data_IF_180629359764
#
_entry.id   IF_180629359764
#
_cell.length_a   1.000
_cell.length_b   1.000
_cell.length_c   1.000
_cell.angle_alpha   90.00
_cell.angle_beta   90.00
_cell.angle_gamma   90.00
#
_symmetry.space_group_name_H-M   'P 1'
#
loop_
_entity.id
_entity.type
_entity.pdbx_description
1 polymer ?
#
# COMPACT_ATOMS: atom_id res chain seq x y z
N UNK A 1 19.92 -6.46 -6.00
CA UNK A 1 18.84 -7.27 -5.47
C UNK A 1 18.88 -8.18 -4.62
N UNK A 2 17.75 -8.31 -3.43
CA UNK A 2 17.93 -9.56 -2.17
C UNK A 2 16.14 -9.74 -1.93
N UNK A 3 16.21 -11.11 -2.23
CA UNK A 3 14.85 -11.59 -2.59
C UNK A 3 14.81 -12.42 -1.17
N UNK A 4 13.59 -12.66 -0.12
CA UNK A 4 13.31 -13.60 0.86
C UNK A 4 11.93 -13.68 0.76
N UNK A 5 11.76 -14.75 1.11
CA UNK A 5 10.72 -15.39 1.62
C UNK A 5 9.80 -15.80 3.12
N UNK A 6 9.69 -15.40 4.07
CA UNK A 6 9.42 -14.97 5.42
C UNK A 6 8.16 -16.21 6.09
N UNK A 7 8.20 -17.18 7.05
CA UNK A 7 6.74 -17.51 7.67
C UNK A 7 6.85 -16.81 8.86
N UNK A 8 5.70 -17.29 9.54
CA UNK A 8 5.38 -17.04 10.41
C UNK A 8 5.88 -17.64 12.29
N UNK A 9 6.41 -18.74 11.95
CA UNK A 9 7.53 -19.25 12.54
C UNK A 9 8.95 -18.36 12.82
N UNK A 10 9.16 -17.31 12.12
CA UNK A 10 10.25 -16.75 12.05
C UNK A 10 10.15 -15.30 13.04
N UNK A 11 8.66 -14.78 12.80
CA UNK A 11 8.13 -13.88 13.34
C UNK A 11 8.05 -13.74 15.35
N UNK A 12 8.03 -15.05 15.31
CA UNK A 12 7.18 -15.30 16.93
C UNK A 12 8.44 -15.13 18.08
N UNK A 13 9.60 -15.28 17.78
CA UNK A 13 10.47 -15.36 18.56
C UNK A 13 11.37 -14.45 18.72
N UNK A 14 11.21 -12.70 18.88
CA UNK A 14 11.84 -11.49 18.93
C UNK A 14 11.52 -10.54 19.21
N UNK A 15 10.03 -10.00 18.77
CA UNK A 15 9.59 -8.72 19.22
C UNK A 15 8.75 -8.05 20.04
N UNK A 16 9.42 -7.29 21.17
CA UNK A 16 8.53 -6.69 22.35
C UNK A 16 7.78 -6.02 21.74
N UNK A 17 7.09 -5.42 22.91
CA UNK A 17 5.59 -4.07 22.69
C UNK A 17 6.62 -2.86 22.05
N UNK A 18 7.78 -2.75 22.48
CA UNK A 18 8.55 -1.48 22.55
C UNK A 18 8.42 -1.13 21.07
N UNK A 19 9.21 -2.51 20.28
CA UNK A 19 9.33 -2.71 19.08
C UNK A 19 8.25 -2.18 18.16
N UNK A 20 7.21 -3.28 18.67
CA UNK A 20 5.65 -2.68 17.88
C UNK A 20 5.39 -1.38 17.91
N UNK A 21 5.30 -0.96 19.05
CA UNK A 21 4.92 0.96 19.35
C UNK A 21 5.77 1.53 18.55
N UNK A 22 6.85 1.23 18.31
CA UNK A 22 8.33 2.52 17.40
C UNK A 22 7.83 2.29 16.06
N UNK A 23 7.66 0.99 15.61
CA UNK A 23 7.11 0.80 14.19
C UNK A 23 5.73 1.31 13.96
N UNK A 24 4.91 0.98 14.54
CA UNK A 24 3.57 1.41 14.17
C UNK A 24 3.12 3.10 14.49
N UNK A 25 3.87 3.71 15.20
CA UNK A 25 3.97 5.18 15.12
C UNK A 25 4.90 6.18 14.39
N UNK A 26 5.36 5.45 13.54
CA UNK A 26 6.19 5.52 12.43
C UNK A 26 5.55 5.08 11.26
N UNK A 27 4.53 4.18 11.02
CA UNK A 27 3.82 4.00 9.96
C UNK A 27 2.52 4.36 9.63
N UNK A 28 2.26 4.95 8.50
CA UNK A 28 1.22 4.74 7.75
C UNK A 28 0.28 3.99 6.95
N UNK A 29 -0.73 3.95 7.61
CA UNK A 29 -1.85 2.80 6.37
C UNK A 29 -2.64 2.83 5.65
N UNK A 30 -2.69 2.82 4.36
CA UNK A 30 -3.33 3.61 3.19
C UNK A 30 -4.26 2.47 3.18
N UNK A 31 -5.48 3.05 3.23
CA UNK A 31 -6.88 1.50 2.93
C UNK A 31 -7.41 2.31 2.00
N UNK A 32 -7.47 1.57 0.74
CA UNK A 32 -8.19 1.91 -1.03
C UNK A 32 -9.83 1.14 -0.21
N UNK A 33 -10.86 2.35 -0.35
CA UNK A 33 -12.28 1.94 -0.57
C UNK A 33 -12.70 3.16 -1.34
N UNK A 34 -13.59 1.68 -1.50
CA UNK A 34 -14.87 1.83 -2.86
C UNK A 34 -16.18 0.82 -2.63
N UNK A 35 -17.06 1.59 -1.92
CA UNK A 35 -18.40 0.96 -1.72
C UNK A 35 -18.62 -0.27 -0.66
N UNK A 36 -17.47 -0.63 -0.62
CA UNK A 36 -17.52 -1.47 0.85
C UNK A 36 -18.42 -1.16 2.15
N UNK A 37 -18.82 -2.11 3.05
CA UNK A 37 -19.46 -1.77 3.98
C UNK A 37 -18.91 -1.29 4.70
N UNK A 38 -19.61 -0.38 5.87
CA UNK A 38 -19.11 0.55 6.79
C UNK A 38 -18.46 -1.04 7.91
N UNK A 39 -19.46 -1.63 8.26
CA UNK A 39 -18.81 -3.20 8.75
C UNK A 39 -17.39 -3.53 8.58
N UNK A 40 -17.63 -3.88 7.24
CA UNK A 40 -16.49 -4.40 6.50
C UNK A 40 -15.07 -3.70 6.97
N UNK A 41 -15.32 -2.12 6.98
CA UNK A 41 -14.10 -1.52 6.51
C UNK A 41 -13.69 -1.53 8.56
N UNK A 42 -14.72 -1.26 9.18
CA UNK A 42 -14.76 -1.34 10.85
C UNK A 42 -13.92 -2.40 11.45
N UNK A 43 -13.81 -3.70 10.46
CA UNK A 43 -13.58 -4.98 11.06
C UNK A 43 -12.20 -4.79 10.58
N UNK A 44 -11.46 -4.45 9.75
CA UNK A 44 -10.28 -3.87 8.97
C UNK A 44 -9.49 -2.54 9.34
N UNK A 45 -10.50 -1.59 10.40
CA UNK A 45 -9.71 -0.62 10.89
C UNK A 45 -9.48 -1.23 12.70
N UNK A 46 -10.21 -1.95 13.02
CA UNK A 46 -10.00 -2.04 14.80
C UNK A 46 -8.69 -3.05 14.88
N UNK A 47 -8.13 -3.47 13.80
CA UNK A 47 -7.15 -4.43 14.20
C UNK A 47 -5.97 -3.85 13.36
N UNK A 48 -5.92 -2.65 13.29
CA UNK A 48 -5.14 -1.69 13.27
C UNK A 48 -3.86 -0.61 14.09
N UNK A 49 -3.15 -0.64 14.61
CA UNK A 49 -2.66 0.13 15.62
C UNK A 49 -3.33 1.70 15.98
N UNK A 50 -3.52 1.99 17.10
CA UNK A 50 -3.81 3.28 17.09
C UNK A 50 -3.23 4.28 17.56
N UNK A 51 -1.92 4.27 17.21
CA UNK A 51 -0.83 5.06 17.31
C UNK A 51 -0.35 5.64 15.91
N UNK A 52 -0.69 4.90 15.09
CA UNK A 52 -0.26 5.19 13.36
C UNK A 52 -1.78 6.38 12.64
N UNK A 53 -1.32 6.71 11.77
CA UNK A 53 -1.84 7.66 10.94
C UNK A 53 -2.67 6.51 9.99
N UNK A 54 -3.96 6.46 9.89
CA UNK A 54 -4.96 5.68 9.17
C UNK A 54 -5.33 6.64 7.72
N UNK A 55 -4.96 6.52 6.68
CA UNK A 55 -5.49 7.30 5.60
C UNK A 55 -6.47 6.80 4.87
N UNK A 56 -7.73 6.52 5.28
CA UNK A 56 -8.48 5.65 4.03
C UNK A 56 -9.16 6.98 2.61
N UNK A 57 -8.48 6.42 1.73
CA UNK A 57 -8.20 7.11 -0.06
C UNK A 57 -9.92 6.10 -0.53
N UNK A 58 -11.26 6.99 -0.43
CA UNK A 58 -11.86 6.48 -0.94
C UNK A 58 -12.67 7.08 -2.47
N UNK A 59 -13.46 6.39 -2.95
CA UNK A 59 -14.12 6.73 -4.58
C UNK A 59 -15.55 6.32 -4.00
N UNK A 60 -16.22 6.50 -3.01
CA UNK A 60 -17.58 5.96 -2.60
C UNK A 60 -18.27 7.35 -2.74
N UNK A 61 -19.71 7.25 -2.76
CA UNK A 61 -20.67 7.98 -2.28
C UNK A 61 -20.64 8.92 -1.82
N UNK A 62 -21.01 10.59 -1.68
CA UNK A 62 -21.10 11.10 -0.83
C UNK A 62 -22.24 10.59 0.59
N UNK A 63 -23.23 9.94 0.51
CA UNK A 63 -24.06 9.22 1.21
C UNK A 63 -23.39 8.11 1.98
N UNK A 64 -22.18 7.14 1.16
CA UNK A 64 -21.67 5.93 1.82
C UNK A 64 -20.85 6.66 2.93
N UNK A 65 -20.04 7.95 2.72
CA UNK A 65 -19.21 8.87 3.49
C UNK A 65 -19.73 9.00 4.46
N UNK A 66 -20.61 9.81 4.41
CA UNK A 66 -21.46 10.13 5.76
C UNK A 66 -21.84 9.39 6.38
N UNK A 67 -22.40 7.79 5.72
CA UNK A 67 -23.14 6.85 6.82
C UNK A 67 -21.55 6.47 7.30
N UNK A 68 -19.89 5.95 6.76
CA UNK A 68 -19.35 5.75 6.84
C UNK A 68 -18.57 6.32 8.28
N UNK A 69 -18.92 7.84 7.88
CA UNK A 69 -17.83 9.04 9.14
C UNK A 69 -18.79 8.68 10.27
N UNK A 70 -20.78 8.30 10.42
CA UNK A 70 -21.71 8.24 11.77
C UNK A 70 -20.92 6.88 12.09
N UNK A 71 -20.67 5.75 11.36
CA UNK A 71 -20.49 4.67 11.76
C UNK A 71 -19.24 4.69 12.69
N UNK A 72 -18.27 5.09 11.81
CA UNK A 72 -16.48 5.22 12.74
C UNK A 72 -16.86 6.17 14.21
N UNK A 73 -17.79 7.15 14.54
CA UNK A 73 -18.05 7.73 15.46
C UNK A 73 -18.62 6.62 16.77
N UNK A 74 -19.28 6.13 15.97
CA UNK A 74 -20.40 4.88 17.11
C UNK A 74 -19.53 3.57 17.75
N UNK A 75 -18.70 3.30 16.49
CA UNK A 75 -18.12 1.79 17.38
C UNK A 75 -16.71 2.10 17.82
N UNK A 76 -16.50 3.31 18.69
CA UNK A 76 -15.24 3.04 19.94
C UNK A 76 -13.26 3.32 18.66
N UNK A 77 -13.83 3.68 17.53
CA UNK A 77 -12.73 4.12 17.09
C UNK A 77 -12.33 5.27 16.87
N UNK A 78 -12.96 6.09 18.08
CA UNK A 78 -12.51 8.00 18.06
C UNK A 78 -11.19 8.11 18.54
N UNK A 79 -10.18 6.73 19.27
CA UNK A 79 -9.04 6.77 19.86
C UNK A 79 -7.86 6.63 18.13
N UNK A 80 -8.48 6.66 17.26
CA UNK A 80 -7.59 6.16 16.19
C UNK A 80 -7.61 7.63 15.19
N UNK A 81 -6.33 7.66 14.91
CA UNK A 81 -5.92 8.91 13.38
C UNK A 81 -6.48 8.41 12.61
N UNK A 82 -7.48 8.43 12.02
CA UNK A 82 -8.10 8.60 10.26
C UNK A 82 -8.48 9.76 9.95
N UNK A 83 -7.65 9.56 8.68
CA UNK A 83 -7.55 10.94 7.54
C UNK A 83 -8.92 10.19 6.56
N UNK A 84 -10.02 10.31 5.87
CA UNK A 84 -10.38 10.37 5.02
C UNK A 84 -10.35 11.25 3.88
N UNK A 85 -9.60 10.80 2.53
CA UNK A 85 -9.54 11.53 2.01
C UNK A 85 -10.18 11.17 0.40
N UNK A 86 -11.64 11.87 -0.54
CA UNK A 86 -11.87 11.88 -1.32
C UNK A 86 -11.27 11.65 -2.55
N UNK A 87 -11.06 10.71 -3.15
CA UNK A 87 -10.25 10.45 -4.35
C UNK A 87 -10.33 11.42 -5.77
N UNK A 88 -11.65 12.05 -5.90
CA UNK A 88 -11.97 13.17 -6.62
C UNK A 88 -12.52 14.38 -6.26
N UNK A 89 -11.71 14.75 -4.81
CA UNK A 89 -11.52 15.89 -4.48
C UNK A 89 -10.74 16.75 -5.39
N UNK A 90 -11.53 18.15 -5.27
CA UNK A 90 -10.97 19.15 -6.34
C UNK A 90 -9.67 19.99 -6.29
N UNK A 91 -9.62 19.63 -4.85
CA UNK A 91 -7.69 19.85 -4.12
C UNK A 91 -7.26 18.96 -4.40
N UNK A 92 -7.29 17.80 -4.74
CA UNK A 92 -6.53 16.85 -5.04
C UNK A 92 -5.93 16.60 -6.94
N UNK A 93 -7.49 17.30 -7.35
CA UNK A 93 -7.22 17.40 -8.82
C UNK A 93 -6.42 18.60 -9.17
N UNK A 94 -6.81 19.73 -8.42
CA UNK A 94 -5.71 21.02 -8.73
C UNK A 94 -4.23 20.72 -8.19
N UNK A 95 -3.88 20.00 -7.16
CA UNK A 95 -2.48 19.07 -6.58
C UNK A 95 -1.65 18.96 -8.36
N UNK A 96 -2.81 17.42 -9.02
CA UNK A 96 -1.66 16.78 -9.59
C UNK A 96 -1.94 17.66 -11.44
N UNK A 97 -2.75 18.40 -11.33
CA UNK A 97 -2.15 19.80 -12.34
C UNK A 97 -1.58 20.54 -11.95
N UNK A 98 -1.30 20.76 -10.65
CA UNK A 98 0.08 22.15 -10.67
C UNK A 98 1.21 21.24 -10.95
N UNK A 99 1.49 19.97 -10.28
CA UNK A 99 2.29 19.18 -10.36
C UNK A 99 2.53 18.38 -11.89
N UNK A 100 2.11 18.71 -12.89
CA UNK A 100 2.05 18.50 -14.08
C UNK A 100 1.29 16.74 -14.36
N UNK A 101 0.91 16.14 -13.61
CA UNK A 101 0.43 14.67 -13.65
C UNK A 101 -1.05 14.96 -14.62
N UNK A 102 -1.29 15.54 -15.71
CA UNK A 102 -2.49 15.56 -16.18
C UNK A 102 -3.06 14.37 -16.55
N UNK A 103 -2.52 13.53 -17.08
CA UNK A 103 -2.89 11.92 -17.41
C UNK A 103 -3.68 11.41 -16.03
N UNK A 104 -3.41 12.09 -15.10
CA UNK A 104 -4.21 11.57 -13.68
C UNK A 104 -5.66 11.80 -13.78
N UNK A 105 -5.82 12.95 -14.37
CA UNK A 105 -7.21 13.65 -14.19
C UNK A 105 -8.82 13.09 -15.96
N UNK A 106 -9.46 12.72 -14.80
CA UNK A 106 -10.13 12.97 -16.46
C UNK A 106 -10.93 14.24 -17.17
N UNK A 107 -12.29 14.02 -18.25
CA UNK A 107 -12.36 15.30 -18.81
C UNK A 107 -13.53 15.38 -18.27
N UNK A 108 -13.57 15.37 -16.87
CA UNK A 108 -14.49 16.19 -15.65
C UNK A 108 -13.41 16.82 -14.84
N UNK A 109 -12.20 16.84 -15.29
CA UNK A 109 -11.49 17.33 -14.29
C UNK A 109 -11.15 16.92 -12.98
N UNK A 110 -11.61 15.91 -12.71
CA UNK A 110 -11.20 15.04 -11.41
C UNK A 110 -9.94 14.14 -11.67
N UNK A 111 -9.52 13.27 -10.33
CA UNK A 111 -8.79 12.59 -10.73
C UNK A 111 -9.55 10.81 -11.01
N UNK A 112 -8.71 10.39 -11.82
CA UNK A 112 -9.44 9.17 -12.61
C UNK A 112 -10.03 8.15 -11.56
N UNK A 113 -10.72 7.10 -11.81
CA UNK A 113 -11.16 6.23 -10.99
C UNK A 113 -10.40 5.17 -10.85
N UNK A 114 -9.71 4.32 -9.75
CA UNK A 114 -8.77 3.24 -9.86
C UNK A 114 -8.28 3.09 -8.37
N UNK A 115 -7.93 1.89 -8.14
CA UNK A 115 -6.74 1.52 -7.53
C UNK A 115 -5.67 2.08 -6.76
N UNK A 116 -4.82 2.26 -8.12
CA UNK A 116 -3.79 2.93 -8.25
C UNK A 116 -3.69 4.19 -7.64
N UNK A 117 -4.38 4.87 -8.70
CA UNK A 117 -4.73 6.42 -8.35
C UNK A 117 -5.35 6.91 -6.38
N UNK A 118 -5.62 5.65 -5.89
CA UNK A 118 -6.36 5.94 -4.34
C UNK A 118 -4.86 5.60 -3.78
N UNK A 119 -3.91 4.61 -3.99
CA UNK A 119 -2.74 4.25 -3.69
C UNK A 119 -1.43 5.45 -3.88
N UNK A 120 -2.05 5.56 -5.11
CA UNK A 120 -0.73 6.87 -4.94
C UNK A 120 -1.06 8.37 -4.01
N UNK A 121 -2.77 8.76 -4.17
CA UNK A 121 -3.05 9.69 -3.11
C UNK A 121 -2.53 9.21 -1.55
N UNK A 122 -2.80 8.28 -1.14
CA UNK A 122 -2.91 7.79 -0.21
C UNK A 122 -1.03 7.72 0.33
N UNK A 123 -0.24 7.90 -0.78
CA UNK A 123 1.67 7.80 -0.53
C UNK A 123 2.01 9.01 -0.31
N UNK A 124 0.81 10.14 -1.07
CA UNK A 124 1.14 11.46 -1.58
C UNK A 124 0.72 11.66 0.26
N UNK A 125 0.07 11.79 0.92
CA UNK A 125 -0.85 12.34 2.04
C UNK A 125 0.18 11.11 3.01
N UNK A 126 0.47 10.46 2.97
CA UNK A 126 1.98 9.52 3.92
C UNK A 126 3.22 10.42 4.21
N UNK A 127 3.94 10.34 2.55
CA UNK A 127 5.13 11.48 2.27
C UNK A 127 4.94 12.84 3.24
N UNK A 128 3.72 13.78 2.96
CA UNK A 128 3.48 14.98 3.79
C UNK A 128 3.34 14.99 5.20
N UNK A 129 3.01 13.88 5.50
CA UNK A 129 3.05 13.64 7.13
C UNK A 129 4.64 13.73 7.21
N UNK A 130 5.39 13.51 6.80
CA UNK A 130 7.10 13.55 6.80
C UNK A 130 7.57 12.94 7.65
N UNK A 131 6.91 12.44 8.90
CA UNK A 131 7.11 11.36 10.21
C UNK A 131 7.25 9.92 10.34
N UNK A 132 6.24 9.39 9.04
CA UNK A 132 6.31 7.97 8.87
C UNK A 132 7.54 7.71 7.89
N UNK A 133 7.97 6.46 8.25
CA UNK A 133 9.21 5.61 8.06
C UNK A 133 9.05 4.25 6.88
N UNK A 134 7.50 4.32 7.12
CA UNK A 134 6.68 3.25 6.42
C UNK A 134 5.60 3.29 5.88
N UNK A 135 5.01 2.79 4.78
CA UNK A 135 4.02 3.05 4.22
C UNK A 135 3.68 1.27 3.96
N UNK A 136 2.02 1.04 4.36
CA UNK A 136 1.80 -0.28 4.60
C UNK A 136 0.39 0.43 3.69
N UNK A 137 0.02 -0.47 2.42
CA UNK A 137 -1.05 -1.29 1.56
C UNK A 137 -2.01 -2.28 2.28
N UNK A 138 -3.60 -1.59 2.52
CA UNK A 138 -4.17 -2.83 2.73
C UNK A 138 -5.61 -2.66 2.42
N UNK A 139 -6.59 -4.17 1.63
CA UNK A 139 -7.88 -3.68 1.32
C UNK A 139 -8.97 -3.43 2.35
N UNK A 140 -10.21 -2.81 1.82
CA UNK A 140 -11.40 -2.61 3.23
C UNK A 140 -11.97 -4.21 2.69
N UNK A 141 -11.71 -4.47 1.90
CA UNK A 141 -12.72 -5.90 1.57
C UNK A 141 -12.37 -7.32 2.09
N UNK A 142 -11.17 -7.11 3.65
CA UNK A 142 -11.21 -8.40 3.47
C UNK A 142 -11.86 -8.30 5.23
N UNK A 143 -12.57 -10.07 5.24
CA UNK A 143 -13.49 -10.74 5.79
C UNK A 143 -13.06 -11.06 6.96
N UNK A 144 -11.56 -11.52 6.82
CA UNK A 144 -10.94 -11.79 8.37
C UNK A 144 -9.91 -10.85 8.62
N UNK A 145 -10.13 -9.96 9.33
CA UNK A 145 -9.86 -8.79 9.79
C UNK A 145 -8.95 -9.11 10.99
N UNK A 146 -8.86 -9.97 11.91
CA UNK A 146 -7.59 -10.47 12.34
C UNK A 146 -6.53 -10.72 12.36
N UNK A 147 -6.48 -11.29 10.15
CA UNK A 147 -5.39 -11.37 9.38
C UNK A 147 -4.61 -9.91 9.19
N UNK A 148 -5.10 -8.67 9.62
CA UNK A 148 -4.61 -7.77 9.34
C UNK A 148 -3.69 -7.75 10.81
N UNK A 149 -3.61 -7.61 11.52
CA UNK A 149 -2.54 -8.18 12.75
C UNK A 149 -1.46 -8.88 12.51
N UNK A 150 -1.76 -9.83 12.04
CA UNK A 150 -0.38 -11.06 11.72
C UNK A 150 0.18 -10.13 10.87
N UNK A 151 0.40 -9.56 9.52
CA UNK A 151 0.36 -9.04 8.34
C UNK A 151 1.46 -7.62 9.20
N UNK A 152 0.40 -6.75 10.01
CA UNK A 152 0.92 -5.63 10.75
C UNK A 152 2.45 -5.96 11.78
N UNK A 153 2.14 -7.52 12.26
CA UNK A 153 3.33 -7.58 13.34
C UNK A 153 4.45 -8.09 12.46
N UNK A 154 3.70 -9.17 11.13
CA UNK A 154 4.62 -9.47 10.02
C UNK A 154 5.91 -8.51 9.81
N UNK A 155 5.24 -7.65 9.22
CA UNK A 155 5.84 -6.27 8.45
C UNK A 155 6.89 -4.90 9.63
N UNK A 156 6.27 -5.43 10.80
CA UNK A 156 6.73 -4.49 11.89
C UNK A 156 8.62 -5.56 12.02
N UNK A 157 8.27 -6.59 12.05
CA UNK A 157 9.65 -7.52 12.35
C UNK A 157 10.03 -7.85 11.49
N UNK A 158 9.80 -7.44 9.58
CA UNK A 158 10.84 -7.46 8.45
C UNK A 158 11.37 -6.18 8.22
N UNK A 159 10.79 -4.96 8.62
CA UNK A 159 11.13 -3.60 8.24
C UNK A 159 12.38 -3.15 9.36
N UNK A 160 11.48 -3.59 10.76
CA UNK A 160 12.80 -3.82 11.51
C UNK A 160 14.33 -4.47 12.01
N UNK A 161 13.89 -5.93 11.68
CA UNK A 161 15.30 -6.63 11.37
C UNK A 161 16.20 -5.59 10.40
N UNK A 162 15.76 -5.69 8.96
CA UNK A 162 16.56 -5.01 7.86
C UNK A 162 17.11 -3.65 8.49
N UNK A 163 16.28 -3.02 9.16
CA UNK A 163 16.43 -1.48 10.05
C UNK A 163 17.44 -1.95 10.57
N UNK A 164 17.98 -2.68 11.66
CA UNK A 164 18.92 -3.52 12.71
C UNK A 164 20.31 -3.83 11.72
N UNK A 165 19.74 -4.46 10.81
CA UNK A 165 21.10 -4.75 9.95
C UNK A 165 22.12 -3.74 9.14
N UNK A 166 21.28 -2.52 8.85
CA UNK A 166 21.91 -1.27 8.48
C UNK A 166 22.74 -0.42 9.57
N UNK A 167 22.39 -0.81 11.09
CA UNK A 167 23.29 -0.19 12.29
C UNK A 167 24.54 -0.89 12.16
N UNK A 168 24.80 -2.39 12.05
CA UNK A 168 25.79 -3.12 12.62
C UNK A 168 26.68 -2.95 11.68
N UNK A 169 26.81 -3.04 10.06
CA UNK A 169 26.96 -2.60 8.53
C UNK A 169 27.39 -1.26 8.05
N UNK A 170 28.42 -0.87 8.28
CA UNK A 170 29.49 0.13 7.79
C UNK A 170 28.30 1.22 6.89
N UNK A 171 27.54 2.03 7.96
CA UNK A 171 26.38 2.20 7.25
C UNK A 171 25.64 3.14 6.44
N UNK A 172 26.50 3.79 5.52
CA UNK A 172 26.24 4.25 4.27
C UNK A 172 25.33 3.62 3.22
N UNK A 173 25.32 2.59 3.43
CA UNK A 173 24.74 1.35 2.24
C UNK A 173 23.65 0.98 2.60
N UNK A 174 22.62 1.33 3.66
CA UNK A 174 21.63 1.23 3.68
C UNK A 174 20.29 2.26 3.73
N UNK A 175 21.47 3.55 3.70
CA UNK A 175 20.79 4.52 3.12
C UNK A 175 19.37 4.75 2.00
N UNK A 176 19.99 4.15 1.26
CA UNK A 176 19.16 4.00 -0.40
C UNK A 176 18.66 2.91 -0.45
N UNK A 177 18.24 1.61 0.43
CA UNK A 177 17.44 0.72 0.23
C UNK A 177 16.50 1.42 -0.30
N UNK A 178 15.85 0.39 -1.18
CA UNK A 178 14.32 0.29 -1.45
C UNK A 178 13.81 -1.02 -1.10
N UNK A 179 12.57 -0.75 0.30
CA UNK A 179 12.40 -1.90 0.89
C UNK A 179 10.83 -2.11 0.80
N UNK A 180 10.30 -3.38 -0.05
CA UNK A 180 9.27 -3.63 -0.10
C UNK A 180 9.19 -5.37 0.52
N UNK A 181 7.56 -5.11 0.65
CA UNK A 181 6.93 -6.66 1.92
C UNK A 181 6.14 -6.78 1.36
N UNK A 182 6.09 -7.96 0.62
CA UNK A 182 4.67 -8.52 0.01
C UNK A 182 4.08 -9.37 0.70
N UNK A 183 3.07 -9.64 1.09
CA UNK A 183 1.69 -10.47 1.46
C UNK A 183 1.43 -11.71 1.04
N UNK A 184 2.41 -12.89 0.51
CA UNK A 184 1.18 -14.45 0.34
C UNK A 184 0.36 -15.04 0.95
N UNK A 185 -0.20 -15.20 0.36
CA UNK A 185 -1.64 -15.92 1.51
C UNK A 185 -1.65 -17.23 1.28
N UNK A 186 -1.67 -18.18 2.58
CA UNK A 186 -1.22 -19.53 2.79
C UNK A 186 -2.64 -20.01 1.95
N UNK A 187 -4.06 -19.40 2.13
CA UNK A 187 -4.59 -19.76 0.58
C UNK A 187 -5.80 -18.78 0.63
N UNK A 188 -6.89 -18.78 -0.30
CA UNK A 188 -7.54 -17.92 -0.59
C UNK A 188 -9.03 -18.99 -0.66
N UNK A 189 -9.70 -19.13 0.69
CA UNK A 189 -11.00 -19.90 0.47
C UNK A 189 -12.47 -19.27 -0.16
N UNK A 190 -12.89 -20.57 -1.37
CA UNK A 190 -13.82 -20.20 -1.73
C UNK A 190 -14.87 -21.02 -1.24
N UNK A 191 -16.24 -20.29 -1.14
CA UNK A 191 -17.38 -21.37 -0.67
C UNK A 191 -18.03 -21.85 -1.75
N UNK A 192 -18.10 -22.84 -2.64
CA UNK A 192 -18.87 -23.57 -3.15
C UNK A 192 -19.96 -24.58 -2.88
N UNK A 193 -21.37 -24.34 -3.10
CA UNK A 193 -22.06 -25.45 -2.55
C UNK A 193 -22.40 -25.55 -1.10
N UNK A 194 -21.98 -24.48 -0.10
CA UNK A 194 -22.07 -24.94 1.22
C UNK A 194 -20.76 -25.50 1.88
N UNK A 195 -19.92 -25.74 0.82
CA UNK A 195 -18.48 -26.48 0.94
C UNK A 195 -17.39 -25.12 0.98
N UNK A 196 -16.47 -25.18 2.06
CA UNK A 196 -14.85 -24.16 1.92
C UNK A 196 -14.15 -24.96 1.08
N UNK A 197 -13.83 -24.84 -0.12
CA UNK A 197 -12.50 -25.19 -1.38
C UNK A 197 -10.78 -23.88 -0.62
N UNK A 198 -9.92 -24.27 -0.45
CA UNK A 198 -9.07 -23.82 -0.22
C UNK A 198 -8.28 -24.35 -1.42
N UNK A 199 -8.19 -22.83 -2.00
CA UNK A 199 -6.77 -22.60 -2.85
C UNK A 199 -5.61 -21.84 -3.03
N UNK A 200 -4.23 -22.47 -2.80
CA UNK A 200 -3.10 -21.71 -2.34
C UNK A 200 -2.74 -20.50 -2.86
N UNK A 201 -3.38 -20.36 -4.43
CA UNK A 201 -2.91 -18.45 -5.16
C UNK A 201 -3.96 -18.80 -5.55
N UNK A 202 -4.03 -16.96 -5.73
CA UNK A 202 -5.28 -16.62 -6.19
C UNK A 202 -5.14 -16.50 -7.67
N UNK A 203 -6.35 -16.63 -8.25
CA UNK A 203 -6.51 -17.01 -9.71
C UNK A 203 -5.91 -15.57 -10.97
N UNK A 204 -5.62 -14.26 -10.49
CA UNK A 204 -4.76 -13.74 -10.85
C UNK A 204 -3.17 -13.60 -11.03
N UNK A 205 -3.07 -14.09 -9.70
CA UNK A 205 -1.37 -14.71 -9.60
C UNK A 205 -0.97 -16.06 -9.90
N UNK A 206 -1.99 -16.96 -9.88
CA UNK A 206 -1.44 -18.44 -10.86
C UNK A 206 -0.71 -17.54 -12.19
N UNK A 207 -1.33 -17.20 -12.91
CA UNK A 207 -1.14 -16.66 -13.75
C UNK A 207 0.03 -15.68 -14.07
N UNK A 208 0.02 -15.24 -13.40
CA UNK A 208 1.58 -13.70 -13.13
C UNK A 208 2.25 -13.91 -12.88
N UNK A 209 2.76 -14.80 -11.46
CA UNK A 209 3.75 -15.00 -10.97
C UNK A 209 4.82 -15.88 -11.60
N UNK A 210 4.20 -16.55 -12.08
CA UNK A 210 5.47 -17.36 -12.92
C UNK A 210 6.55 -16.66 -14.51
N UNK A 211 5.62 -15.50 -14.63
CA UNK A 211 6.41 -14.51 -15.40
C UNK A 211 7.49 -13.77 -14.62
N UNK A 212 6.72 -13.52 -13.35
CA UNK A 212 8.11 -12.83 -12.39
C UNK A 212 9.15 -13.91 -12.01
N UNK A 213 8.78 -14.82 -11.80
CA UNK A 213 10.08 -16.10 -11.67
C UNK A 213 11.07 -16.40 -12.66
N UNK A 214 10.42 -16.35 -13.93
CA UNK A 214 11.25 -16.19 -15.32
C UNK A 214 12.00 -14.82 -15.38
N UNK A 215 11.26 -13.39 -14.96
CA UNK A 215 12.39 -12.52 -14.97
C UNK A 215 13.17 -11.95 -13.90
N UNK A 216 12.89 -12.96 -13.04
CA UNK A 216 14.26 -12.64 -11.97
C UNK A 216 15.26 -13.31 -12.48
N UNK A 217 14.99 -14.71 -13.03
CA UNK A 217 16.02 -15.91 -13.27
C UNK A 217 16.82 -15.04 -14.54
N UNK A 218 16.37 -14.21 -15.85
CA UNK A 218 16.73 -13.51 -16.43
C UNK A 218 17.42 -11.92 -16.32
N UNK A 219 17.29 -11.79 -15.52
CA UNK A 219 17.59 -10.27 -15.31
C UNK A 219 18.62 -10.46 -13.97
N UNK A 220 18.61 -11.39 -13.04
CA UNK A 220 18.96 -11.78 -11.70
C UNK A 220 19.94 -12.88 -11.75
N UNK A 221 19.59 -13.51 -12.62
CA UNK A 221 20.34 -15.17 -12.65
C UNK A 221 19.96 -15.70 -11.08
N UNK A 222 18.53 -15.33 -10.73
CA UNK A 222 18.18 -15.76 -9.45
C UNK A 222 17.28 -16.84 -9.81
N UNK A 223 17.52 -17.93 -9.71
CA UNK A 223 16.76 -19.63 -9.89
C UNK A 223 16.07 -20.28 -9.02
N UNK A 224 15.14 -20.71 -9.61
CA UNK A 224 14.00 -21.30 -8.93
C UNK A 224 13.29 -20.41 -7.53
N UNK A 225 13.36 -19.30 -7.39
CA UNK A 225 13.04 -18.54 -6.70
C UNK A 225 11.23 -18.46 -6.95
N UNK A 226 10.45 -18.82 -6.10
CA UNK A 226 9.07 -18.88 -6.63
C UNK A 226 8.47 -17.57 -6.06
N UNK A 227 7.71 -16.60 -6.93
CA UNK A 227 7.09 -15.90 -6.55
C UNK A 227 5.29 -15.74 -6.33
N UNK A 228 5.05 -15.40 -5.51
CA UNK A 228 3.56 -16.14 -4.75
C UNK A 228 2.64 -14.90 -4.83
N UNK A 229 3.42 -13.61 -4.70
CA UNK A 229 3.15 -12.27 -4.38
C UNK A 229 2.81 -11.27 -5.70
N UNK A 230 2.73 -11.38 -6.89
CA UNK A 230 2.47 -11.11 -7.74
C UNK A 230 1.41 -9.75 -8.24
N UNK A 231 0.47 -10.08 -7.72
CA UNK A 231 -0.95 -9.17 -7.08
C UNK A 231 -1.06 -9.10 -5.71
N UNK A 232 -0.15 -8.71 -4.77
CA UNK A 232 -0.75 -8.77 -3.30
C UNK A 232 -1.50 -7.37 -3.10
N UNK A 233 -2.43 -7.12 -3.23
CA UNK A 233 -3.36 -6.19 -2.54
C UNK A 233 -2.47 -5.33 -1.24
N UNK A 234 -2.50 -6.46 -0.79
CA UNK A 234 -1.73 -6.32 1.12
C UNK A 234 -0.28 -6.19 0.90
N UNK A 235 0.17 -5.05 0.79
CA UNK A 235 2.06 -4.54 1.10
C UNK A 235 2.53 -3.55 1.83
N UNK A 236 3.59 -3.71 1.99
CA UNK A 236 4.33 -2.45 2.61
C UNK A 236 5.54 -2.24 2.34
N UNK A 237 6.08 -1.17 2.29
CA UNK A 237 7.37 -0.12 1.97
C UNK A 237 8.24 0.94 2.44
N UNK A 238 9.40 0.54 2.92
CA UNK A 238 9.88 2.23 3.18
C UNK A 238 9.52 3.28 2.59
N UNK A 239 9.64 4.26 3.29
CA UNK A 239 9.37 5.74 2.72
C UNK A 239 9.98 6.36 1.54
N UNK A 240 11.13 5.69 1.71
CA UNK A 240 11.99 5.71 0.27
C UNK A 240 11.65 5.24 -1.19
N UNK A 241 11.31 3.77 -0.83
CA UNK A 241 10.51 3.51 -1.95
C UNK A 241 9.24 3.48 -2.46
N UNK A 242 8.25 4.19 -1.10
CA UNK A 242 6.68 4.26 -1.67
C UNK A 242 7.15 6.28 -2.57
N UNK A 243 7.98 7.06 -2.14
CA UNK A 243 8.45 8.14 -2.85
C UNK A 243 8.95 7.70 -4.37
N UNK A 244 9.77 6.77 -4.47
CA UNK A 244 10.95 6.47 -5.77
C UNK A 244 10.11 5.39 -6.74
N UNK A 245 9.39 4.78 -6.18
CA UNK A 245 8.55 3.99 -7.15
C UNK A 245 7.43 4.83 -7.87
N UNK A 246 6.99 4.52 -9.28
CA UNK A 246 6.38 5.12 -9.98
C UNK A 246 5.08 4.26 -9.72
N UNK A 247 3.58 5.12 -10.13
CA UNK A 247 2.78 4.46 -9.67
C UNK A 247 1.92 3.87 -11.23
N UNK A 248 0.72 3.25 -10.96
CA UNK A 248 -0.25 3.17 -12.88
C UNK A 248 -1.32 2.60 -12.37
N UNK A 249 -1.98 3.23 -13.05
CA UNK A 249 -3.27 3.19 -12.98
C UNK A 249 -4.38 1.86 -12.68
N UNK A 250 -5.28 2.16 -11.92
CA UNK A 250 -6.48 0.94 -11.43
C UNK A 250 -5.50 0.04 -10.63
N UNK A 251 -6.23 -1.30 -11.24
CA UNK A 251 -5.87 -2.67 -10.18
C UNK A 251 -4.20 -3.46 -10.84
N UNK A 252 -3.82 -2.31 -11.78
CA UNK A 252 -2.68 -2.63 -12.56
C UNK A 252 -1.13 -2.70 -11.57
N UNK A 253 -1.75 -1.53 -10.51
CA UNK A 253 -0.19 -0.92 -9.34
C UNK A 253 -0.12 -2.22 -8.75
N UNK A 254 -0.75 -3.59 -8.66
CA UNK A 254 -0.32 -4.21 -7.61
C UNK A 254 0.87 -5.17 -8.30
N UNK A 255 1.14 -5.14 -9.67
CA UNK A 255 1.91 -6.52 -10.18
C UNK A 255 2.87 -5.20 -10.87
N UNK A 256 2.20 -3.77 -11.11
CA UNK A 256 3.48 -2.56 -11.37
C UNK A 256 4.54 -2.40 -10.46
N UNK A 257 4.14 -2.03 -9.42
CA UNK A 257 5.21 -1.58 -8.24
C UNK A 257 5.94 -2.69 -8.37
N UNK A 258 5.76 -3.86 -8.11
CA UNK A 258 6.70 -5.24 -8.39
C UNK A 258 7.71 -5.03 -9.58
N UNK A 259 7.32 -4.80 -10.82
CA UNK A 259 7.97 -4.47 -12.07
C UNK A 259 8.87 -3.57 -12.05
N UNK A 260 8.35 -2.31 -11.24
CA UNK A 260 8.91 -0.92 -11.29
C UNK A 260 10.13 -1.56 -10.24
N UNK A 261 10.22 -1.94 -8.72
CA UNK A 261 11.16 -2.26 -7.91
C UNK A 261 12.17 -3.04 -8.95
N UNK A 262 11.84 -4.21 -9.61
CA UNK A 262 13.06 -4.87 -10.46
C UNK A 262 13.33 -4.27 -11.35
N UNK A 263 12.44 -3.43 -11.96
CA UNK A 263 13.58 -2.47 -13.26
C UNK A 263 14.58 -1.48 -12.67
N UNK A 264 14.30 -0.99 -11.51
CA UNK A 264 15.16 0.22 -10.76
C UNK A 264 15.94 -0.66 -10.00
N UNK A 265 16.37 -1.81 -9.73
CA UNK A 265 16.99 -2.85 -9.24
C UNK A 265 18.07 -3.19 -9.96
N UNK A 266 17.79 -3.72 -11.28
CA UNK A 266 18.41 -3.81 -12.61
C UNK A 266 19.10 -2.79 -13.42
N UNK A 267 18.39 -1.37 -13.09
CA UNK A 267 19.20 -0.40 -13.53
C UNK A 267 18.40 0.09 -15.13
N UNK A 268 17.22 -0.61 -15.37
CA UNK A 268 16.89 0.01 -16.71
C UNK A 268 16.49 1.69 -17.11
N UNK A 269 16.32 2.20 -15.57
CA UNK A 269 16.00 3.94 -15.87
C UNK A 269 16.98 4.41 -14.99
N UNK A 270 18.17 4.36 -15.27
CA UNK A 270 19.35 4.83 -14.33
C UNK A 270 20.06 4.24 -14.11
N UNK A 271 20.98 4.54 -12.83
CA UNK A 271 21.88 3.79 -11.97
C UNK A 271 21.18 2.32 -11.35
N UNK A 272 21.31 1.53 -11.08
CA UNK A 272 20.70 0.41 -10.83
C UNK A 272 20.77 0.76 -8.79
N UNK A 273 19.77 1.15 -8.16
CA UNK A 273 19.07 0.92 -6.80
C UNK A 273 19.07 -0.18 -6.31
N UNK A 274 19.51 -0.15 -4.88
CA UNK A 274 19.78 -1.74 -3.62
C UNK A 274 18.15 -1.70 -4.18
N UNK A 275 17.56 -3.26 -4.00
CA UNK A 275 16.09 -3.37 -3.48
C UNK A 275 16.15 -4.28 -2.82
N UNK A 276 15.39 -4.54 -1.75
CA UNK A 276 15.08 -5.70 -0.81
C UNK A 276 13.40 -5.93 -0.93
N UNK A 277 13.03 -7.23 -1.62
CA UNK A 277 11.51 -7.83 -1.86
C UNK A 277 12.08 -9.09 -0.75
N UNK A 278 11.02 -9.03 0.22
CA UNK A 278 10.02 -10.11 1.23
C UNK A 278 8.77 -10.32 0.63
N UNK A 279 8.67 -11.05 0.75
CA UNK A 279 7.28 -12.13 0.30
C UNK A 279 7.24 -13.06 1.85
N UNK A 280 6.23 -12.07 2.08
CA UNK A 280 5.45 -12.71 4.04
C UNK A 280 4.32 -14.22 3.50
N UNK A 281 4.73 -15.20 3.74
CA UNK A 281 3.63 -16.33 3.85
C UNK A 281 2.83 -15.94 4.88
N UNK A 282 1.64 -15.43 4.85
CA UNK A 282 0.63 -15.39 6.41
C UNK A 282 -0.17 -16.89 6.54
N UNK A 283 -0.06 -17.22 7.88
CA UNK A 283 -0.67 -18.49 8.31
C UNK A 283 -2.66 -18.47 8.04
N UNK A 284 -2.47 -17.22 8.25
CA UNK A 284 -4.25 -16.55 7.92
C UNK A 284 -4.64 -16.63 6.14
N UNK A 285 -5.57 -16.98 6.14
CA UNK A 285 -6.38 -17.53 5.06
C UNK A 285 -6.69 -16.10 4.77
N UNK A 286 -6.33 -15.20 3.40
CA UNK A 286 -7.22 -14.18 2.95
C UNK A 286 -8.70 -14.86 2.15
N UNK A 287 -9.83 -13.64 2.95
CA UNK A 287 -10.64 -13.97 2.20
C UNK A 287 -11.52 -13.11 2.01
N UNK A 288 -12.12 -12.82 0.80
CA UNK A 288 -12.97 -11.62 0.45
C UNK A 288 -14.33 -12.39 -0.35
N UNK A 289 -14.89 -11.33 -0.68
CA UNK A 289 -16.26 -11.81 -1.70
C UNK A 289 -15.71 -11.88 -3.19
N UNK A 290 -16.64 -13.18 -3.46
CA UNK A 290 -15.90 -13.88 -4.71
C UNK A 290 -16.45 -13.00 -5.62
N UNK A 291 -15.38 -12.38 -6.55
CA UNK A 291 -15.22 -11.19 -7.62
C UNK A 291 -15.49 -12.46 -8.79
N UNK A 292 -16.71 -12.16 -9.80
CA UNK A 292 -16.59 -13.10 -11.34
C UNK A 292 -15.94 -12.85 -12.49
N UNK A 293 -15.82 -13.79 -13.34
CA UNK A 293 -14.63 -14.08 -14.05
C UNK A 293 -14.61 -13.09 -14.90
N UNK A 294 -15.11 -12.22 -15.64
CA UNK A 294 -14.52 -11.23 -16.25
C UNK A 294 -13.85 -10.01 -15.59
N UNK A 295 -14.36 -9.78 -14.25
CA UNK A 295 -13.62 -9.00 -13.35
C UNK A 295 -12.04 -9.53 -13.30
N UNK A 296 -11.59 -10.81 -13.48
CA UNK A 296 -11.00 -11.43 -12.45
C UNK A 296 -9.71 -11.26 -14.77
N UNK A 297 -10.60 -11.53 -15.33
CA UNK A 297 -10.14 -11.41 -16.69
C UNK A 297 -9.61 -10.05 -17.28
N UNK A 298 -10.49 -9.07 -16.87
CA UNK A 298 -9.81 -7.93 -16.58
C UNK A 298 -8.60 -7.58 -15.77
N UNK A 299 -8.80 -8.11 -14.64
CA UNK A 299 -7.65 -8.17 -13.69
C UNK A 299 -6.05 -8.94 -14.11
N UNK A 300 -6.24 -9.83 -14.93
CA UNK A 300 -4.88 -10.57 -15.69
C UNK A 300 -4.77 -9.39 -16.32
N UNK A 301 -5.73 -9.16 -17.62
CA UNK A 301 -5.16 -8.43 -18.86
C UNK A 301 -4.70 -6.69 -18.32
N UNK A 302 -5.02 -6.32 -17.22
CA UNK A 302 -4.48 -5.39 -16.49
C UNK A 302 -2.86 -5.65 -16.04
N UNK A 303 -2.83 -6.55 -15.34
CA UNK A 303 -1.28 -7.27 -15.15
C UNK A 303 -0.61 -7.50 -15.78
N UNK A 304 -0.67 -8.14 -16.87
CA UNK A 304 0.02 -8.19 -18.10
C UNK A 304 0.29 -7.41 -18.76
N UNK A 305 -0.45 -6.03 -18.88
CA UNK A 305 -0.63 -4.75 -19.51
C UNK A 305 0.81 -4.31 -19.27
N UNK A 306 0.97 -4.23 -17.28
CA UNK A 306 2.34 -3.40 -16.99
C UNK A 306 3.52 -3.98 -17.80
N UNK A 307 3.43 -5.19 -18.39
CA UNK A 307 5.00 -5.87 -18.45
C UNK A 307 5.25 -4.84 -20.00
N UNK A 308 4.25 -4.35 -20.68
CA UNK A 308 4.76 -3.81 -22.10
C UNK A 308 4.73 -2.01 -22.10
N UNK A 309 4.99 -1.78 -20.63
CA UNK A 309 5.61 -0.58 -20.23
C UNK A 309 7.08 -0.85 -19.79
N UNK A 310 7.97 -2.34 -19.97
CA UNK A 310 8.58 -2.67 -20.36
C UNK A 310 9.58 -3.33 -21.53
N UNK A 311 9.06 -3.23 -22.70
CA UNK A 311 8.88 -4.34 -23.35
C UNK A 311 10.29 -4.19 -24.47
N UNK A 312 10.84 -3.14 -24.56
CA UNK A 312 12.06 -2.36 -24.65
C UNK A 312 13.41 -3.53 -24.29
N UNK A 313 12.82 -3.74 -22.53
CA UNK A 313 13.53 -4.16 -22.00
C UNK A 313 13.84 -5.67 -21.58
N UNK A 314 12.41 -5.83 -21.85
CA UNK A 314 12.20 -7.76 -21.54
C UNK A 314 12.91 -8.57 -22.59
N UNK A 315 13.17 -9.58 -21.49
CA UNK A 315 13.74 -11.00 -22.24
C UNK A 315 12.83 -11.21 -23.49
N UNK A 316 13.27 -12.04 -24.19
CA UNK A 316 12.41 -12.86 -25.42
C UNK A 316 11.65 -13.91 -25.02
N UNK A 317 12.10 -15.00 -23.92
CA UNK A 317 11.04 -15.50 -23.39
C UNK A 317 9.74 -14.82 -22.40
N UNK A 318 10.11 -13.79 -21.81
CA UNK A 318 9.20 -13.27 -21.67
C UNK A 318 8.24 -12.89 -22.16
N UNK A 319 8.63 -11.99 -23.05
CA UNK A 319 7.85 -11.34 -24.66
C UNK A 319 6.94 -12.86 -24.81
N UNK A 320 7.13 -13.83 -25.28
CA UNK A 320 6.81 -15.21 -25.72
C UNK A 320 6.04 -15.94 -25.13
N UNK A 321 6.20 -15.45 -23.16
CA UNK A 321 5.48 -16.54 -22.63
C UNK A 321 3.77 -15.00 -22.57
N UNK A 322 3.88 -13.70 -22.48
CA UNK A 322 3.16 -13.17 -22.77
C UNK A 322 2.10 -13.60 -23.75
N UNK A 323 2.62 -13.33 -24.87
CA UNK A 323 2.15 -13.81 -26.11
C UNK A 323 1.07 -15.16 -26.10
N UNK A 324 1.82 -15.99 -25.54
CA UNK A 324 0.92 -17.50 -25.45
C UNK A 324 -0.24 -17.05 -24.94
N UNK A 325 0.09 -16.44 -23.08
CA UNK A 325 -0.84 -16.42 -22.40
C UNK A 325 -2.37 -15.54 -22.86
N UNK A 326 -1.62 -14.17 -23.16
CA UNK A 326 -3.04 -13.77 -24.17
C UNK A 326 -3.93 -14.48 -25.25
N UNK A 327 -3.19 -15.20 -26.09
CA UNK A 327 -3.86 -16.07 -27.32
C UNK A 327 -4.45 -17.49 -26.60
N UNK A 328 -4.36 -17.91 -25.84
CA UNK A 328 -4.72 -18.96 -24.65
C UNK A 328 -5.78 -18.41 -24.13
N UNK A 329 -5.72 -17.65 -23.38
CA UNK A 329 -6.91 -17.13 -22.91
C UNK A 329 -7.87 -16.09 -23.51
N UNK A 330 -7.37 -15.37 -24.51
CA UNK A 330 -7.90 -14.73 -25.44
C UNK A 330 -8.56 -13.34 -24.61
N UNK A 331 -7.16 -12.87 -24.31
CA UNK A 331 -7.06 -11.54 -23.00
C UNK A 331 -7.15 -10.05 -24.22
N UNK A 332 -7.77 -8.93 -24.02
CA UNK A 332 -7.80 -7.99 -24.18
C UNK A 332 -6.65 -7.34 -23.10
N UNK A 333 -5.56 -6.75 -24.13
CA UNK A 333 -4.70 -6.37 -23.15
C UNK A 333 -4.96 -4.93 -22.14
N UNK A 334 -5.00 -4.91 -21.19
CA UNK A 334 -5.47 -3.23 -20.80
C UNK A 334 -3.97 -2.46 -20.71
N UNK A 335 -3.37 -1.34 -21.40
CA UNK A 335 -2.16 -0.76 -20.75
C UNK A 335 -2.54 0.24 -19.74
N UNK A 336 -1.73 0.22 -18.70
CA UNK A 336 -2.12 1.28 -17.78
C UNK A 336 -1.46 2.61 -18.24
N UNK A 337 -1.94 3.59 -17.56
CA UNK A 337 -1.36 4.97 -17.46
C UNK A 337 -0.44 5.30 -16.37
N UNK A 338 0.80 5.67 -16.84
CA UNK A 338 1.80 5.62 -15.73
C UNK A 338 2.14 7.12 -15.14
N UNK A 339 1.70 6.68 -13.49
CA UNK A 339 2.08 8.36 -12.89
C UNK A 339 3.43 8.35 -12.44
N UNK A 340 4.33 9.56 -12.28
CA UNK A 340 5.71 9.73 -11.66
C UNK A 340 6.06 9.19 -10.38
N UNK A 341 7.13 8.80 -9.98
CA UNK A 341 7.30 8.49 -8.60
C UNK A 341 6.93 10.36 -8.04
N UNK A 342 6.76 10.08 -6.57
CA UNK A 342 6.73 11.51 -6.38
C UNK A 342 7.93 12.34 -5.80
N UNK A 343 9.58 11.59 -5.69
CA UNK A 343 10.51 12.24 -5.91
C UNK A 343 10.51 12.53 -6.75
N UNK A 344 9.94 12.32 -8.15
CA UNK A 344 10.39 13.31 -9.68
C UNK A 344 9.57 14.72 -9.48
N UNK A 345 8.40 14.55 -8.72
CA UNK A 345 7.41 15.61 -8.57
C UNK A 345 8.47 16.94 -7.41
N UNK A 346 8.58 18.01 -8.40
CA UNK A 346 9.40 18.94 -8.05
C UNK A 346 8.27 19.59 -7.19
N UNK A 347 7.66 19.65 -5.72
CA UNK A 347 7.16 20.09 -4.68
C UNK A 347 7.75 21.19 -4.40
N UNK A 348 7.85 22.15 -4.56
CA UNK A 348 7.78 23.41 -3.74
C UNK A 348 6.49 23.89 -3.01
N UNK A 349 6.53 24.23 -1.56
CA UNK A 349 6.34 24.23 -0.75
C UNK A 349 4.93 25.18 -1.05
N UNK A 350 4.61 25.58 -2.42
CA UNK A 350 3.59 26.48 -2.79
C UNK A 350 2.75 25.57 -3.33
N UNK A 351 3.00 24.79 -4.04
CA UNK A 351 2.37 23.32 -4.81
C UNK A 351 1.36 22.28 -3.64
N UNK A 352 1.75 22.74 -2.53
CA UNK A 352 1.23 21.87 -1.54
C UNK A 352 -0.13 22.16 -0.98
N UNK A 353 -0.52 24.18 -0.85
CA UNK A 353 -0.89 24.80 -0.70
C UNK A 353 -2.95 24.25 -0.77
N UNK A 354 -2.78 23.92 -2.11
CA UNK A 354 -4.08 23.36 -2.53
C UNK A 354 -4.89 22.12 -1.45
N UNK A 355 -3.38 21.10 -0.84
CA UNK A 355 -4.00 20.01 -0.56
C UNK A 355 -4.65 20.61 1.04
N UNK A 356 -5.83 20.78 1.04
CA UNK A 356 -6.66 21.04 2.41
C UNK A 356 -7.04 19.89 2.60
N UNK A 357 -6.54 19.21 3.92
CA UNK A 357 -7.71 18.16 4.21
C UNK A 357 -8.95 18.64 5.16
N UNK A 358 -9.89 17.82 4.83
CA UNK A 358 -11.18 17.97 5.21
C UNK A 358 -11.53 17.94 6.54
N UNK A 359 -11.83 18.33 7.52
CA UNK A 359 -12.26 18.65 9.35
C UNK A 359 -13.23 18.06 8.91
N UNK A 360 -13.82 17.01 9.86
CA UNK A 360 -15.30 16.70 10.40
C UNK A 360 -15.22 17.92 11.01
N UNK A 361 -16.70 18.88 10.65
CA UNK A 361 -16.78 19.94 11.35
C UNK A 361 -17.27 20.24 12.88
N UNK A 362 -17.27 21.49 13.25
CA UNK A 362 -17.66 21.58 14.64
C UNK A 362 -18.12 20.77 15.25
N UNK A 363 -18.12 20.57 16.52
CA UNK A 363 -18.54 19.78 17.33
C UNK A 363 -18.06 18.51 17.69
N UNK A 364 -17.00 18.49 19.21
CA UNK A 364 -17.32 17.89 20.41
C UNK A 364 -15.89 16.73 19.68
N UNK A 365 -14.77 16.74 19.85
CA UNK A 365 -13.60 15.92 20.65
C UNK A 365 -13.15 14.18 19.53
N UNK A 366 -13.73 14.64 18.66
CA UNK A 366 -12.83 12.86 17.65
C UNK A 366 -12.37 13.66 16.34
N UNK A 367 -10.89 13.40 16.38
CA UNK A 367 -10.19 14.05 15.41
C UNK A 367 -10.06 13.00 14.21
N UNK A 368 -11.40 12.70 13.22
CA UNK A 368 -11.91 12.35 12.50
C UNK A 368 -11.69 13.45 11.08
N UNK A 369 -10.21 13.50 10.87
CA UNK A 369 -10.17 14.74 9.95
C UNK A 369 -10.40 14.74 8.55
N UNK A 370 -11.41 15.39 7.85
CA UNK A 370 -11.50 15.44 6.64
C UNK A 370 -10.91 16.72 6.37
N UNK A 371 -9.65 16.50 5.86
CA UNK A 371 -8.81 17.97 5.61
C UNK A 371 -8.62 19.11 6.55
N UNK A 372 -7.74 19.21 7.00
CA UNK A 372 -6.98 20.19 8.03
C UNK A 372 -5.93 21.28 6.77
N UNK A 373 -6.40 22.49 6.48
CA UNK A 373 -5.40 23.19 6.11
C UNK A 373 -4.05 22.62 6.39
N UNK A 374 -2.93 23.02 5.44
CA UNK A 374 -1.48 22.74 5.11
C UNK A 374 -1.39 23.55 7.41
N UNK A 375 -1.50 24.66 7.42
CA UNK A 375 -0.93 25.29 8.66
C UNK A 375 -1.58 24.32 9.88
N UNK A 376 -2.52 23.96 9.73
CA UNK A 376 -2.73 23.03 10.82
C UNK A 376 -2.60 22.02 11.24
N UNK A 377 -2.58 21.43 9.81
CA UNK A 377 -1.14 19.74 9.68
C UNK A 377 0.24 20.06 10.07
N UNK A 378 0.57 20.78 9.94
CA UNK A 378 1.94 21.28 9.85
C UNK A 378 2.25 21.96 11.29
N UNK A 379 1.37 22.47 12.34
CA UNK A 379 1.46 22.88 13.52
C UNK A 379 1.54 21.55 14.62
N UNK A 380 0.13 21.18 14.14
CA UNK A 380 -0.12 19.87 14.52
C UNK A 380 1.33 19.06 14.52
N UNK A 381 1.89 18.52 13.93
CA UNK A 381 3.08 18.01 13.22
C UNK A 381 4.41 18.65 13.89
N UNK A 382 4.38 19.72 14.16
CA UNK A 382 5.48 20.82 14.71
C UNK A 382 5.33 20.27 16.34
N UNK A 383 3.72 20.41 17.32
CA UNK A 383 3.35 20.30 18.25
C UNK A 383 4.14 18.52 18.96
N UNK A 384 3.73 17.81 17.91
CA UNK A 384 4.26 16.30 17.69
C UNK A 384 5.66 16.21 17.80
N UNK A 385 6.72 16.75 17.03
CA UNK A 385 7.54 16.71 16.90
C UNK A 385 8.37 17.46 17.96
N UNK A 386 8.34 18.69 18.53
CA UNK A 386 8.93 19.60 19.87
C UNK A 386 8.71 18.55 20.85
N UNK A 387 7.76 17.51 20.88
CA UNK A 387 7.56 16.40 22.02
C UNK A 387 8.79 15.62 22.26
N UNK A 388 9.44 14.91 20.85
CA UNK A 388 10.54 14.28 20.94
C UNK A 388 11.90 15.07 21.47
N UNK A 389 11.83 16.12 21.08
CA UNK A 389 13.12 16.98 21.54
C UNK A 389 13.40 17.35 23.10
N UNK A 390 12.21 17.14 24.25
CA UNK A 390 12.25 16.61 25.47
C UNK A 390 12.45 15.78 26.50
N UNK A 391 13.28 15.21 27.01
CA UNK A 391 13.45 14.32 27.55
C UNK A 391 12.30 13.47 28.70
N UNK A 392 12.24 12.25 28.32
CA UNK A 392 11.40 11.46 29.75
C UNK A 392 10.33 11.46 29.73
N UNK A 393 9.47 10.72 28.99
CA UNK A 393 7.99 10.75 29.13
C UNK A 393 7.58 9.58 30.13
N UNK A 394 6.96 10.09 31.23
CA UNK A 394 6.60 9.27 32.11
C UNK A 394 4.87 9.50 31.39
N UNK A 395 4.72 8.26 30.80
CA UNK A 395 3.41 7.93 30.32
C UNK A 395 2.29 7.99 31.68
N UNK A 396 1.51 8.52 32.17
CA UNK A 396 0.58 8.08 33.28
C UNK A 396 -0.64 7.84 32.29
N UNK A 397 -0.87 6.29 32.08
CA UNK A 397 -2.09 6.05 31.84
C UNK A 397 -3.00 6.27 33.12
N UNK A 398 -4.43 6.80 32.82
CA UNK A 398 -5.55 7.21 33.95
C UNK A 398 -6.06 5.45 33.98
N UNK A 399 -5.83 5.37 35.34
CA UNK A 399 -6.04 4.31 35.42
C UNK A 399 -7.93 4.00 35.66
N UNK A 400 -8.53 3.46 34.70
CA UNK A 400 -9.95 3.42 34.87
C UNK A 400 -10.47 2.39 36.01
N UNK A 401 -10.35 2.46 37.08
CA UNK A 401 -11.29 1.71 38.32
C UNK A 401 -12.15 1.48 37.89
N UNK A 402 -12.49 -0.17 37.59
CA UNK A 402 -13.89 -0.56 37.52
C UNK A 402 -14.67 -0.57 38.69
#
# INVERSE_FOLDING_TARGET
>A
MYIETIRFSHILETDTLENFHYFSSRTAFVISHKAESAETLQGVLWYLPTNSPIIIVTNSSREDIEHLKTSLRTHLLYHKKIYIVHQKDDSIAQFFKTAGVHHMLGNDGKVLDGKGEGMYIGTLFSALLDYPQWVIFYDADNLVPSALLEYTLAMCRLFLSTAAYGRTSQESHMADLLHNVRICWSSKPEVNNGSLDHKLLGRCTSVVSPLFTTLLEEWFGIQDYPINSSNAGEQGMNIKAAKALRFSSGYSIETFQFLELLSKSFGLHGQPRRALLQQYQSKSAHFHTKKGDDHIRKLIGQSLGCFFVFRDSLPAIITNQLQRICDEMSLDLSYPLIYPALEDLHLEETDLLPLAMPTLGDGDDVPIFTYVHKEVFLHQYRLFNDIDSQDSWTVTYPVVEY
#
